data_IF_913563885048
#
_entry.id   IF_913563885048
#
_cell.length_a   1.000
_cell.length_b   1.000
_cell.length_c   1.000
_cell.angle_alpha   90.00
_cell.angle_beta   90.00
_cell.angle_gamma   90.00
#
_symmetry.space_group_name_H-M   'P 1'
#
loop_
_entity.id
_entity.type
_entity.pdbx_description
1 polymer ?
#
# COMPACT_ATOMS: atom_id res chain seq x y z
N UNK A 1 6.79 22.80 -7.92
CA UNK A 1 5.69 22.55 -7.93
C UNK A 1 5.29 21.88 -7.01
N UNK A 2 4.52 21.82 -6.49
CA UNK A 2 3.81 20.55 -5.48
C UNK A 2 3.46 19.49 -5.93
N UNK A 3 3.73 18.15 -5.20
CA UNK A 3 4.25 16.60 -5.56
C UNK A 3 2.57 16.40 -5.40
N UNK A 4 1.90 15.73 -6.28
CA UNK A 4 0.40 15.55 -5.93
C UNK A 4 0.21 13.55 -5.60
N UNK A 5 -0.54 13.92 -4.39
CA UNK A 5 -0.57 12.64 -3.48
C UNK A 5 -1.95 12.12 -3.13
N UNK A 6 -1.96 10.99 -3.64
CA UNK A 6 -3.29 10.47 -3.61
C UNK A 6 -3.12 9.11 -2.44
N UNK A 7 -4.20 9.09 -1.81
CA UNK A 7 -4.18 7.99 -0.99
C UNK A 7 -5.13 6.82 -1.05
N UNK A 8 -4.99 5.51 -0.97
CA UNK A 8 -6.01 4.40 -1.46
C UNK A 8 -5.60 3.28 -0.33
N UNK A 9 -6.78 2.67 -0.21
CA UNK A 9 -6.49 1.61 0.89
C UNK A 9 -7.23 0.19 0.16
N UNK A 10 -7.44 -1.27 0.53
CA UNK A 10 -7.25 -2.12 -0.32
C UNK A 10 -9.11 -2.00 -0.88
N UNK A 11 -9.96 -1.67 -0.58
CA UNK A 11 -11.33 -1.32 -0.40
C UNK A 11 -11.47 -0.07 -1.15
N UNK A 12 -10.97 0.90 -1.14
CA UNK A 12 -11.08 2.26 -1.86
C UNK A 12 -9.79 2.47 -3.47
N UNK A 13 -9.54 1.34 -3.62
CA UNK A 13 -8.07 1.27 -4.45
C UNK A 13 -8.59 1.47 -6.16
N UNK A 14 -9.91 1.08 -6.39
CA UNK A 14 -10.56 0.93 -7.99
C UNK A 14 -11.11 2.86 -8.29
N UNK A 15 -12.14 2.76 -7.10
CA UNK A 15 -12.28 4.31 -7.61
C UNK A 15 -10.96 5.38 -7.45
N UNK A 16 -9.89 5.35 -6.66
CA UNK A 16 -9.26 6.38 -6.27
C UNK A 16 -8.07 6.11 -7.82
N UNK A 17 -7.73 5.10 -8.03
CA UNK A 17 -7.05 4.61 -9.35
C UNK A 17 -7.69 5.21 -10.69
N UNK A 18 -8.96 4.98 -10.57
CA UNK A 18 -9.73 6.07 -11.53
C UNK A 18 -9.36 7.44 -11.92
N UNK A 19 -9.94 7.70 -10.82
CA UNK A 19 -10.11 9.31 -10.59
C UNK A 19 -7.93 9.64 -10.93
N UNK A 20 -7.17 9.03 -10.55
CA UNK A 20 -5.64 9.06 -10.48
C UNK A 20 -5.54 9.13 -12.13
N UNK A 21 -5.55 8.11 -12.79
CA UNK A 21 -5.84 7.46 -14.10
C UNK A 21 -6.23 8.53 -15.03
N UNK A 22 -7.33 9.36 -14.41
CA UNK A 22 -8.23 10.81 -15.17
C UNK A 22 -7.54 11.80 -15.47
N UNK A 23 -6.94 11.44 -14.40
CA UNK A 23 -5.23 12.94 -14.05
C UNK A 23 -4.46 12.31 -14.48
N UNK A 24 -3.50 11.49 -15.02
CA UNK A 24 -2.72 11.13 -15.84
C UNK A 24 -1.77 11.81 -16.42
N UNK A 25 -2.76 12.10 -17.74
CA UNK A 25 -2.62 12.96 -18.78
C UNK A 25 -1.75 14.15 -18.52
N UNK A 26 -2.01 14.75 -17.29
CA UNK A 26 -1.99 16.36 -16.59
C UNK A 26 -0.46 15.84 -16.13
N UNK A 27 -0.25 14.94 -15.81
CA UNK A 27 1.31 14.85 -15.58
C UNK A 27 2.30 14.27 -16.12
N UNK A 28 3.75 15.09 -15.75
CA UNK A 28 4.60 14.58 -16.68
C UNK A 28 5.01 12.87 -16.24
N UNK A 29 4.78 12.38 -15.06
CA UNK A 29 4.51 11.38 -14.78
C UNK A 29 3.99 10.61 -13.74
N UNK A 30 3.65 9.18 -13.66
CA UNK A 30 2.33 8.82 -12.49
C UNK A 30 3.09 7.73 -11.85
N UNK A 31 2.96 7.71 -11.17
CA UNK A 31 4.10 6.53 -9.77
C UNK A 31 3.00 5.89 -8.49
N UNK A 32 2.74 4.52 -8.48
CA UNK A 32 2.44 3.83 -8.02
C UNK A 32 3.12 3.48 -6.92
N UNK A 33 2.69 3.57 -5.36
CA UNK A 33 3.32 3.10 -3.87
C UNK A 33 2.66 1.94 -3.32
N UNK A 34 2.81 1.16 -3.70
CA UNK A 34 2.13 -0.12 -2.88
C UNK A 34 2.94 0.25 -1.35
N UNK A 35 1.84 0.12 -0.35
CA UNK A 35 2.76 0.25 0.89
C UNK A 35 1.74 -0.61 2.14
N UNK A 36 2.92 -1.21 2.55
CA UNK A 36 1.83 -1.66 3.55
C UNK A 36 0.95 -0.57 4.74
N UNK A 37 0.23 -1.46 5.87
CA UNK A 37 -0.60 -0.86 6.34
C UNK A 37 0.49 -0.21 7.67
N UNK A 38 0.18 1.28 8.25
CA UNK A 38 0.87 1.43 9.32
C UNK A 38 0.01 0.58 10.33
N UNK A 39 0.42 0.26 11.68
CA UNK A 39 0.25 -0.31 12.55
C UNK A 39 -0.46 0.59 14.14
N UNK A 40 -1.53 0.72 14.07
CA UNK A 40 -2.64 1.84 15.12
C UNK A 40 -1.81 1.86 16.07
N UNK A 41 -0.78 1.29 16.99
CA UNK A 41 -0.40 1.11 18.06
C UNK A 41 0.90 1.72 17.87
N UNK A 42 1.49 1.45 16.60
CA UNK A 42 2.74 2.13 16.65
C UNK A 42 3.35 2.65 15.93
N UNK A 43 1.78 3.43 14.91
CA UNK A 43 2.15 4.19 13.93
C UNK A 43 3.04 3.91 12.76
N UNK A 44 3.90 2.99 13.13
CA UNK A 44 4.81 2.63 11.79
C UNK A 44 4.12 1.45 11.02
N UNK A 45 4.67 1.22 9.65
CA UNK A 45 4.29 0.11 8.41
C UNK A 45 4.92 -1.01 8.90
N UNK A 46 4.11 -2.44 8.69
CA UNK A 46 4.90 -3.24 9.30
C UNK A 46 5.82 -4.15 8.40
N UNK A 47 6.29 -3.52 7.50
CA UNK A 47 7.02 -3.48 6.52
C UNK A 47 8.44 -2.96 6.76
N UNK A 48 9.53 -3.55 7.39
CA UNK A 48 10.98 -2.52 7.37
C UNK A 48 11.23 -2.01 6.28
N UNK A 49 11.25 -2.95 5.04
CA UNK A 49 11.44 -1.94 4.28
C UNK A 49 10.71 -0.71 3.43
N UNK A 50 9.69 -0.80 3.74
CA UNK A 50 8.58 0.36 3.54
C UNK A 50 9.25 1.39 4.08
N UNK A 51 9.41 1.61 6.02
CA UNK A 51 9.56 2.21 6.51
C UNK A 51 11.35 2.77 5.75
N UNK A 52 11.74 2.04 5.28
CA UNK A 52 13.14 3.00 5.18
C UNK A 52 13.26 3.29 3.86
N UNK A 53 12.70 3.23 2.44
CA UNK A 53 11.97 3.33 1.29
C UNK A 53 11.10 4.63 1.41
N UNK A 54 10.01 4.96 2.23
CA UNK A 54 9.17 6.14 2.18
C UNK A 54 9.85 7.51 2.24
N UNK A 55 11.31 7.87 3.04
CA UNK A 55 11.36 9.22 3.02
C UNK A 55 12.27 8.99 1.75
N UNK A 56 13.02 8.42 1.65
CA UNK A 56 14.21 8.10 0.01
C UNK A 56 13.19 8.65 -0.85
N UNK A 57 11.94 7.78 -1.28
CA UNK A 57 10.99 8.03 -2.62
C UNK A 57 10.35 9.42 -2.44
N UNK A 58 10.03 9.86 -1.61
CA UNK A 58 9.71 11.00 -0.77
C UNK A 58 10.57 12.20 -1.34
N UNK A 59 11.99 12.27 -0.35
CA UNK A 59 12.65 13.03 -0.93
C UNK A 59 13.64 13.41 -2.61
N UNK A 60 13.10 11.78 -3.37
CA UNK A 60 13.55 12.37 -4.39
C UNK A 60 12.77 12.84 -5.15
N UNK A 61 11.60 12.90 -5.20
CA UNK A 61 10.19 13.51 -5.97
C UNK A 61 10.22 14.65 -5.63
N UNK A 62 10.34 14.83 -4.15
CA UNK A 62 10.46 16.55 -3.98
C UNK A 62 11.38 17.32 -4.69
N UNK A 63 12.62 16.65 -4.29
CA UNK A 63 13.88 17.16 -5.16
C UNK A 63 13.53 17.04 -6.71
N UNK A 64 12.74 16.06 -7.29
CA UNK A 64 12.36 16.04 -9.27
C UNK A 64 11.32 18.04 -9.17
N UNK A 65 11.73 18.29 -10.17
CA UNK A 65 11.30 19.99 -10.52
C UNK A 65 9.97 18.89 -11.65
N UNK A 66 9.74 17.81 -11.55
CA UNK A 66 8.39 17.44 -12.42
C UNK A 66 7.57 17.58 -11.95
N UNK A 67 6.39 17.34 -13.22
CA UNK A 67 5.15 17.43 -12.41
C UNK A 67 4.73 15.94 -12.04
N UNK A 68 4.85 15.56 -11.10
CA UNK A 68 4.49 14.04 -10.52
C UNK A 68 3.46 13.70 -10.00
N UNK A 69 2.70 12.78 -10.19
CA UNK A 69 1.71 12.35 -9.54
C UNK A 69 1.97 10.86 -8.43
N UNK A 70 1.90 10.74 -7.23
CA UNK A 70 1.95 9.73 -6.58
C UNK A 70 0.47 9.11 -6.18
N UNK A 71 0.41 7.96 -6.48
CA UNK A 71 -1.01 6.96 -5.99
C UNK A 71 -0.20 6.09 -4.63
N UNK A 72 -0.69 6.45 -3.39
CA UNK A 72 -0.25 5.75 -2.07
C UNK A 72 -1.17 4.58 -2.10
N UNK A 73 -0.81 3.16 -2.41
CA UNK A 73 -1.42 2.07 -2.29
C UNK A 73 -1.36 1.05 -1.17
N UNK A 74 -2.11 1.09 0.22
CA UNK A 74 -2.06 0.37 1.09
C UNK A 74 -2.89 -0.69 1.32
N UNK A 75 -1.96 -1.76 1.15
CA UNK A 75 -1.84 -3.22 0.89
C UNK A 75 -3.06 -4.11 2.12
N UNK A 76 -2.67 -3.41 3.24
CA UNK A 76 -3.13 -4.65 4.35
C UNK A 76 -2.20 -5.00 5.56
N UNK A 77 -2.88 -6.04 6.16
CA UNK A 77 -1.66 -6.55 7.32
C UNK A 77 -1.27 -7.18 6.55
N UNK A 78 0.40 -7.57 7.19
CA UNK A 78 1.30 -8.93 6.94
C UNK A 78 0.46 -10.23 6.46
N UNK A 79 -0.04 -10.51 7.47
CA UNK A 79 -1.06 -11.99 7.09
C UNK A 79 -1.69 -11.66 5.47
N UNK A 80 -2.57 -11.01 5.46
CA UNK A 80 -3.20 -11.00 4.24
C UNK A 80 -2.21 -10.38 2.77
N UNK A 81 -1.54 -10.12 3.31
CA UNK A 81 -0.03 -9.58 1.99
C UNK A 81 0.94 -10.76 1.60
N UNK A 82 1.04 -11.65 2.99
CA UNK A 82 1.93 -12.76 2.70
C UNK A 82 0.99 -14.11 2.25
N UNK A 83 -0.53 -14.14 2.22
CA UNK A 83 -0.96 -15.45 1.65
C UNK A 83 -1.99 -14.76 0.86
N UNK A 84 -1.56 -15.56 -1.05
CA UNK A 84 -2.85 -14.86 -1.71
C UNK A 84 -3.85 -15.59 -2.01
N UNK A 85 -4.20 -16.27 -0.73
CA UNK A 85 -5.44 -17.40 -0.95
C UNK A 85 -6.42 -16.61 0.19
N UNK A 86 -7.48 -15.76 -0.91
CA UNK A 86 -8.26 -15.71 -0.55
C UNK A 86 -9.15 -15.41 -2.13
N UNK A 87 -9.33 -16.45 -3.10
CA UNK A 87 -10.30 -16.74 -3.96
C UNK A 87 -10.86 -18.24 -4.03
N UNK A 88 -11.51 -18.59 -3.22
CA UNK A 88 -12.17 -20.19 -3.27
C UNK A 88 -11.62 -21.25 -1.99
N UNK A 89 -11.81 -21.39 -1.09
CA UNK A 89 -12.27 -23.18 -0.61
C UNK A 89 -11.56 -22.66 1.04
N UNK A 90 -12.94 -23.13 1.49
CA UNK A 90 -12.90 -23.83 3.07
C UNK A 90 -11.66 -24.27 2.98
N UNK A 91 -10.69 -23.96 4.07
CA UNK A 91 -10.03 -24.66 5.50
C UNK A 91 -9.22 -23.89 6.15
N UNK A 92 -9.24 -23.38 7.06
CA UNK A 92 -8.39 -23.06 8.03
C UNK A 92 -9.92 -23.53 9.38
N UNK A 93 -10.03 -24.69 9.71
CA UNK A 93 -10.32 -25.38 10.85
C UNK A 93 -9.34 -24.99 12.16
N UNK A 94 -9.80 -23.96 12.77
CA UNK A 94 -9.16 -23.92 14.08
C UNK A 94 -9.39 -25.44 14.59
N UNK A 95 -8.33 -26.05 14.96
CA UNK A 95 -8.56 -26.94 15.90
C UNK A 95 -6.97 -27.38 16.19
N UNK A 96 -6.34 -26.80 16.86
CA UNK A 96 -5.18 -27.64 17.17
C UNK A 96 -6.08 -27.41 18.77
N UNK A 97 -6.39 -29.10 18.49
CA UNK A 97 -6.29 -29.99 19.96
C UNK A 97 -5.58 -30.73 19.33
N UNK A 98 -4.74 -31.27 20.71
CA UNK A 98 -3.50 -32.50 20.90
C UNK A 98 -2.25 -31.79 21.39
N UNK A 99 -1.55 -31.78 22.34
CA UNK A 99 -1.90 -32.93 23.52
C UNK A 99 -1.80 -32.47 24.68
N UNK A 100 -2.74 -33.21 25.88
CA UNK A 100 -2.09 -33.04 27.22
C UNK A 100 -2.60 -34.26 27.63
N UNK A 101 -1.49 -34.66 28.13
CA UNK A 101 -0.85 -35.60 29.10
C UNK A 101 -1.59 -37.14 28.64
#
# INVERSE_FOLDING_TARGET
MPLKIADAAVGTFDGVFEQFWSEAEKNKSNLILFLADKDPSTSLSWCPDCVRAEPVIYKKLEASSDDVALLRAYVGDRPTWRNPIIHGGLTQGSSSREFQH
#
